data_IF_516029537050
#
_entry.id   IF_516029537050
#
_cell.length_a   1.000
_cell.length_b   1.000
_cell.length_c   1.000
_cell.angle_alpha   90.00
_cell.angle_beta   90.00
_cell.angle_gamma   90.00
#
_symmetry.space_group_name_H-M   'P 1'
#
loop_
_entity.id
_entity.type
_entity.pdbx_description
1 polymer ?
#
# COMPACT_ATOMS: atom_id res chain seq x y z
N UNK A 1 -15.67 -17.45 14.99
CA UNK A 1 -16.74 -17.28 16.26
C UNK A 1 -16.47 -16.25 16.72
N UNK A 2 -17.82 -15.11 17.20
CA UNK A 2 -17.80 -14.42 18.09
C UNK A 2 -17.76 -14.56 19.54
N UNK A 3 -17.17 -13.74 20.84
CA UNK A 3 -17.46 -14.03 21.97
C UNK A 3 -18.39 -14.97 22.84
N UNK A 4 -19.39 -14.68 22.08
CA UNK A 4 -20.54 -15.45 22.19
C UNK A 4 -20.55 -16.55 21.77
N UNK A 5 -19.71 -17.54 20.91
CA UNK A 5 -19.46 -18.82 20.58
C UNK A 5 -20.47 -19.14 19.43
N UNK A 6 -20.70 -17.90 18.68
CA UNK A 6 -21.32 -17.93 17.58
C UNK A 6 -20.53 -18.28 16.13
N UNK A 7 -20.96 -18.84 15.37
CA UNK A 7 -20.45 -19.08 14.01
C UNK A 7 -20.55 -17.65 13.13
N UNK A 8 -19.13 -16.85 12.77
CA UNK A 8 -19.51 -15.85 12.31
C UNK A 8 -19.85 -16.15 10.44
N UNK A 9 -20.85 -15.95 9.87
CA UNK A 9 -21.12 -16.27 8.99
C UNK A 9 -21.82 -15.00 7.99
N UNK A 10 -22.26 -13.96 8.77
CA UNK A 10 -22.70 -12.78 7.90
C UNK A 10 -22.01 -11.57 8.30
N UNK A 11 -21.08 -10.84 7.32
CA UNK A 11 -20.71 -9.81 7.50
C UNK A 11 -20.15 -8.48 6.58
N UNK A 12 -20.62 -7.46 7.12
CA UNK A 12 -20.45 -6.49 6.70
C UNK A 12 -18.88 -6.32 5.99
N UNK A 13 -18.67 -5.79 4.76
CA UNK A 13 -17.46 -5.24 4.11
C UNK A 13 -17.30 -3.90 4.23
N UNK A 14 -16.12 -3.78 4.69
CA UNK A 14 -15.72 -2.06 4.64
C UNK A 14 -14.42 -2.03 3.76
N UNK A 15 -14.00 -1.17 2.59
CA UNK A 15 -12.94 -0.98 1.92
C UNK A 15 -13.02 -0.32 0.79
N UNK A 16 -11.94 0.85 0.00
CA UNK A 16 -11.90 1.48 -1.13
C UNK A 16 -10.76 1.21 -1.86
N UNK A 17 -9.86 1.24 -2.19
CA UNK A 17 -8.55 0.83 -2.74
C UNK A 17 -8.66 -0.84 -3.57
N UNK A 18 -7.90 -1.07 -4.29
CA UNK A 18 -7.43 -1.87 -5.07
C UNK A 18 -6.88 -3.08 -3.77
N UNK A 19 -5.91 -2.64 -3.09
CA UNK A 19 -5.75 -3.82 -1.86
C UNK A 19 -6.71 -4.43 -1.19
N UNK A 20 -8.02 -4.08 -1.27
CA UNK A 20 -9.34 -4.36 -0.90
C UNK A 20 -10.40 -5.35 -1.25
N UNK A 21 -9.84 -5.62 -2.63
CA UNK A 21 -10.54 -6.16 -3.82
C UNK A 21 -10.06 -7.64 -3.56
N UNK A 22 -9.36 -8.01 -3.33
CA UNK A 22 -9.12 -9.91 -3.21
C UNK A 22 -9.55 -10.62 -1.87
N UNK A 23 -9.71 -9.64 -0.35
CA UNK A 23 -10.43 -10.13 0.70
C UNK A 23 -11.77 -10.23 0.47
N UNK A 24 -12.19 -8.99 -0.68
CA UNK A 24 -13.71 -9.25 -0.41
C UNK A 24 -14.17 -10.05 -1.48
N UNK A 25 -13.53 -10.56 -2.64
CA UNK A 25 -13.61 -11.79 -3.60
C UNK A 25 -13.53 -12.90 -2.74
N UNK A 26 -12.67 -12.89 -1.84
CA UNK A 26 -12.48 -14.44 -1.29
C UNK A 26 -13.44 -14.50 -0.24
N UNK A 27 -14.00 -13.54 0.60
CA UNK A 27 -15.02 -14.03 1.53
C UNK A 27 -16.51 -14.31 0.28
N UNK A 28 -16.74 -13.88 -0.60
CA UNK A 28 -17.82 -14.42 -1.36
C UNK A 28 -17.46 -15.97 -1.75
N UNK A 29 -16.22 -16.10 -2.16
CA UNK A 29 -15.54 -17.19 -2.98
C UNK A 29 -16.25 -18.41 -1.84
N UNK A 30 -15.66 -18.34 -0.73
CA UNK A 30 -15.87 -18.68 0.66
C UNK A 30 -17.60 -19.16 1.48
N UNK A 31 -18.50 -18.18 0.69
CA UNK A 31 -19.95 -18.34 0.72
C UNK A 31 -20.38 -17.27 2.08
N UNK A 32 -19.42 -16.64 2.25
CA UNK A 32 -20.00 -15.69 3.47
C UNK A 32 -21.02 -14.73 2.63
N UNK A 33 -22.36 -14.80 3.64
CA UNK A 33 -23.11 -13.43 3.48
C UNK A 33 -23.04 -12.13 3.81
N UNK A 34 -23.13 -11.05 2.48
CA UNK A 34 -21.98 -9.71 2.49
C UNK A 34 -23.64 -8.88 2.51
N UNK A 35 -24.38 -8.40 3.18
CA UNK A 35 -25.44 -7.79 3.09
C UNK A 35 -25.14 -6.04 2.76
N UNK A 36 -23.92 -5.60 3.27
CA UNK A 36 -23.72 -4.23 2.78
C UNK A 36 -21.87 -4.60 2.46
N UNK A 37 -21.81 -3.86 1.54
CA UNK A 37 -20.21 -3.09 1.00
C UNK A 37 -20.40 -1.33 1.61
N UNK A 38 -19.42 -1.19 2.31
CA UNK A 38 -19.42 0.13 2.18
C UNK A 38 -18.01 0.68 1.88
N UNK A 39 -18.10 1.79 0.87
CA UNK A 39 -16.73 2.19 0.86
C UNK A 39 -17.13 3.86 -0.09
N UNK A 40 -15.90 4.12 0.04
CA UNK A 40 -15.48 5.76 -0.29
C UNK A 40 -16.24 6.62 -1.47
N UNK A 41 -16.69 7.82 -1.39
CA UNK A 41 -17.82 8.06 -2.72
C UNK A 41 -17.02 8.05 -4.14
N UNK A 42 -17.16 8.15 -4.80
CA UNK A 42 -16.86 8.30 -6.29
C UNK A 42 -16.07 9.88 -6.27
N UNK A 43 -15.02 9.38 -6.92
CA UNK A 43 -13.82 10.44 -7.02
C UNK A 43 -13.11 10.83 -8.42
N UNK A 44 -12.94 12.17 -8.98
CA UNK A 44 -12.31 12.10 -9.77
C UNK A 44 -10.80 11.90 -10.50
N UNK A 45 -11.33 10.99 -11.11
CA UNK A 45 -9.69 10.22 -11.39
C UNK A 45 -9.20 10.77 -12.78
N UNK A 46 -8.09 11.17 -13.13
CA UNK A 46 -7.54 11.37 -14.42
C UNK A 46 -7.30 12.91 -14.69
N UNK A 47 -7.15 13.41 -15.58
CA UNK A 47 -7.29 15.05 -16.28
C UNK A 47 -8.97 15.39 -16.45
N UNK A 48 -9.81 14.39 -16.49
CA UNK A 48 -11.43 14.87 -17.27
C UNK A 48 -12.29 15.15 -16.04
N UNK A 49 -13.33 15.48 -16.24
CA UNK A 49 -14.79 15.45 -15.04
C UNK A 49 -15.79 14.31 -14.20
N UNK A 50 -15.06 13.69 -14.80
CA UNK A 50 -16.06 12.25 -14.67
C UNK A 50 -15.59 11.73 -13.80
N UNK A 51 -16.25 11.12 -12.37
CA UNK A 51 -15.96 10.54 -11.46
C UNK A 51 -16.44 9.09 -11.59
N UNK A 52 -15.64 8.69 -11.35
CA UNK A 52 -15.22 6.98 -11.58
C UNK A 52 -15.33 6.12 -9.66
N UNK A 53 -16.01 5.08 -9.55
CA UNK A 53 -15.82 4.50 -8.99
C UNK A 53 -14.52 3.78 -8.15
N UNK A 54 -14.71 3.39 -6.80
CA UNK A 54 -13.38 3.01 -6.15
C UNK A 54 -13.31 1.36 -6.87
N UNK A 55 -12.38 0.94 -6.33
CA UNK A 55 -12.09 -0.27 -7.15
C UNK A 55 -13.00 -1.41 -6.41
N UNK A 56 -12.86 -1.11 -4.72
CA UNK A 56 -14.33 -2.08 -4.33
C UNK A 56 -15.63 -2.14 -4.67
N UNK A 57 -16.23 -0.81 -5.10
CA UNK A 57 -17.09 -0.53 -5.36
C UNK A 57 -17.48 -1.32 -6.77
N UNK A 58 -16.74 -1.20 -7.87
CA UNK A 58 -16.93 -1.19 -9.69
C UNK A 58 -17.04 -3.17 -9.09
N UNK A 59 -16.12 -3.62 -8.30
CA UNK A 59 -16.03 -5.29 -7.81
C UNK A 59 -17.77 -5.46 -7.27
N UNK A 60 -17.53 -4.94 -5.88
CA UNK A 60 -18.99 -5.44 -5.36
C UNK A 60 -20.20 -5.43 -6.33
N UNK A 61 -20.36 -3.99 -7.31
CA UNK A 61 -21.77 -4.15 -8.37
C UNK A 61 -21.56 -5.81 -8.97
N UNK A 62 -20.23 -5.51 -9.52
CA UNK A 62 -20.29 -6.77 -10.74
C UNK A 62 -20.48 -8.15 -9.80
N UNK A 63 -20.39 -8.08 -8.77
CA UNK A 63 -20.91 -9.76 -7.99
C UNK A 63 -22.56 -8.99 -7.59
N UNK A 64 -23.01 -8.31 -8.21
CA UNK A 64 -24.68 -8.22 -7.03
C UNK A 64 -24.55 -7.76 -6.09
N UNK A 65 -23.79 -7.09 -4.94
CA UNK A 65 -23.69 -6.83 -3.83
C UNK A 65 -23.97 -5.15 -3.30
N UNK A 66 -25.41 -5.36 -2.46
CA UNK A 66 -25.16 -4.24 -1.97
C UNK A 66 -24.36 -3.10 -1.60
N UNK A 67 -24.42 -1.70 -2.34
CA UNK A 67 -22.99 -0.69 -2.10
C UNK A 67 -23.77 0.53 -1.70
N UNK A 68 -22.66 1.05 -0.20
CA UNK A 68 -23.34 2.08 -0.09
C UNK A 68 -21.93 3.13 0.05
N UNK A 69 -21.75 3.96 0.09
CA UNK A 69 -21.02 5.56 0.59
C UNK A 69 -20.86 5.58 2.30
N UNK A 70 -22.32 5.53 2.42
CA UNK A 70 -22.15 6.12 4.29
C UNK A 70 -22.08 4.88 5.08
N UNK A 71 -21.48 5.71 6.25
CA UNK A 71 -21.08 4.51 6.67
C UNK A 71 -22.36 3.72 7.80
N UNK A 72 -23.13 4.92 8.05
CA UNK A 72 -24.29 5.25 8.68
C UNK A 72 -25.13 3.79 8.68
N UNK A 73 -24.91 3.42 7.48
CA UNK A 73 -25.62 2.71 6.94
C UNK A 73 -25.71 1.21 7.95
N UNK A 74 -25.04 0.85 8.32
CA UNK A 74 -23.96 0.11 9.11
C UNK A 74 -25.04 -0.41 10.09
N UNK A 75 -25.80 0.78 10.68
CA UNK A 75 -26.53 0.56 11.62
C UNK A 75 -28.11 -0.02 11.42
N UNK A 76 -28.49 -0.21 10.30
CA UNK A 76 -29.41 -0.42 9.99
C UNK A 76 -29.47 -2.33 9.24
N UNK A 77 -28.19 -2.46 9.39
CA UNK A 77 -27.77 -4.09 9.17
C UNK A 77 -27.39 -4.66 10.36
N UNK A 78 -27.71 -6.04 10.19
CA UNK A 78 -27.37 -6.95 11.49
C UNK A 78 -27.15 -7.64 10.71
N UNK A 79 -25.10 -7.97 11.62
CA UNK A 79 -24.15 -8.64 10.64
C UNK A 79 -23.45 -9.09 11.99
N UNK A 80 -22.73 -10.20 12.09
CA UNK A 80 -21.81 -10.65 13.21
C UNK A 80 -20.58 -9.97 13.24
N UNK A 81 -19.93 -9.35 12.60
CA UNK A 81 -18.75 -8.46 12.36
C UNK A 81 -18.44 -8.21 11.06
N UNK A 82 -18.33 -6.85 11.57
CA UNK A 82 -17.68 -6.09 10.30
C UNK A 82 -16.48 -6.29 10.07
N UNK A 83 -15.51 -6.11 8.43
CA UNK A 83 -14.34 -6.40 8.18
C UNK A 83 -13.64 -5.10 7.31
N UNK A 84 -12.69 -4.66 7.64
CA UNK A 84 -12.45 -3.31 7.10
C UNK A 84 -10.70 -3.38 6.61
N UNK A 85 -10.61 -2.91 5.46
CA UNK A 85 -9.41 -2.84 4.86
C UNK A 85 -8.84 -1.76 4.30
N UNK A 86 -8.28 -1.27 4.47
CA UNK A 86 -7.71 0.27 4.07
C UNK A 86 -8.74 1.18 3.37
N UNK A 87 -9.98 1.20 4.56
CA UNK A 87 -11.13 2.11 3.85
C UNK A 87 -10.75 3.75 3.93
N UNK A 88 -9.74 4.09 4.66
CA UNK A 88 -9.04 5.31 4.95
C UNK A 88 -10.14 6.45 4.91
N UNK A 89 -11.12 6.53 6.32
CA UNK A 89 -11.60 6.97 6.88
C UNK A 89 -12.11 6.67 8.01
N UNK A 90 -11.99 7.82 9.10
CA UNK A 90 -12.32 7.44 10.47
C UNK A 90 -13.80 7.20 11.13
N UNK A 91 -13.86 5.61 11.45
CA UNK A 91 -15.42 5.27 11.77
C UNK A 91 -15.58 5.67 13.08
N UNK A 92 -16.89 6.14 12.93
CA UNK A 92 -17.78 7.51 14.25
C UNK A 92 -17.59 6.19 15.07
N UNK A 93 -17.43 6.78 16.53
CA UNK A 93 -17.75 5.92 18.09
C UNK A 93 -18.85 5.11 17.83
N UNK A 94 -20.14 5.93 17.54
CA UNK A 94 -21.35 5.16 17.53
C UNK A 94 -21.76 3.82 16.83
N UNK A 95 -20.66 3.91 15.62
CA UNK A 95 -20.84 2.50 14.46
C UNK A 95 -19.88 1.43 15.17
N UNK A 96 -18.75 1.92 15.58
CA UNK A 96 -17.91 1.10 16.58
C UNK A 96 -18.70 0.33 17.97
N UNK A 97 -19.99 1.20 18.91
CA UNK A 97 -20.40 0.31 19.74
C UNK A 97 -21.78 -0.45 19.27
N UNK A 98 -22.16 0.00 17.75
CA UNK A 98 -23.22 -0.74 17.20
C UNK A 98 -22.36 -2.14 16.69
N UNK A 99 -21.43 -2.46 15.83
CA UNK A 99 -20.71 -3.67 15.20
C UNK A 99 -18.93 -4.01 15.88
N UNK A 100 -19.20 -5.09 16.22
CA UNK A 100 -17.70 -5.72 16.41
C UNK A 100 -16.90 -5.59 14.72
N UNK A 101 -15.81 -4.72 14.91
CA UNK A 101 -15.27 -4.67 13.70
C UNK A 101 -13.67 -5.00 13.99
N UNK A 102 -13.17 -5.71 12.66
CA UNK A 102 -12.07 -6.15 12.79
C UNK A 102 -10.85 -5.17 11.56
N UNK A 103 -10.15 -5.32 11.53
CA UNK A 103 -9.25 -4.61 10.27
C UNK A 103 -7.95 -5.80 9.94
N UNK A 104 -7.93 -5.40 8.70
CA UNK A 104 -6.63 -6.45 8.20
C UNK A 104 -5.08 -5.39 7.86
N UNK A 105 -4.84 -4.99 9.01
CA UNK A 105 -3.57 -4.06 8.92
C UNK A 105 -2.23 -4.85 8.55
N UNK A 106 -1.31 -3.93 7.44
CA UNK A 106 -0.75 -4.47 6.14
C UNK A 106 0.82 -3.90 7.29
N UNK A 107 1.22 -4.56 8.69
CA UNK A 107 2.31 -4.07 9.37
C UNK A 107 2.22 -4.84 10.65
N UNK A 108 3.48 -5.93 10.76
CA UNK A 108 3.62 -5.85 12.28
C UNK A 108 3.31 -4.89 13.23
N UNK A 109 1.97 -4.63 13.86
CA UNK A 109 1.83 -3.18 14.88
C UNK A 109 2.60 -3.89 15.54
N UNK A 110 2.63 -2.94 16.65
CA UNK A 110 2.73 -1.79 17.00
C UNK A 110 3.68 -0.69 15.60
N UNK A 111 4.46 -1.48 15.18
CA UNK A 111 5.09 -0.81 13.96
C UNK A 111 4.35 -0.55 12.81
N UNK A 112 4.36 0.94 12.35
CA UNK A 112 3.84 1.39 11.40
C UNK A 112 2.03 1.32 10.82
N UNK A 113 1.39 2.18 11.83
CA UNK A 113 0.40 2.51 12.49
C UNK A 113 -0.19 3.52 11.23
N UNK A 114 -1.46 3.54 10.63
CA UNK A 114 -1.53 4.43 9.66
C UNK A 114 -1.41 3.65 7.64
N UNK A 115 -1.66 4.74 6.97
CA UNK A 115 -2.03 4.65 5.84
C UNK A 115 -0.91 4.42 4.85
N UNK A 116 0.19 3.75 5.30
CA UNK A 116 1.33 3.45 4.18
C UNK A 116 2.27 2.43 4.51
N UNK A 117 2.07 1.45 5.30
CA UNK A 117 2.99 0.54 5.98
C UNK A 117 3.84 0.04 5.49
N UNK A 118 3.86 -0.51 4.22
CA UNK A 118 3.98 -1.32 3.13
C UNK A 118 5.10 0.01 2.91
N UNK A 119 4.75 0.88 2.43
CA UNK A 119 5.83 1.92 1.56
C UNK A 119 6.94 2.09 2.78
N UNK A 120 6.34 2.63 3.97
CA UNK A 120 7.68 3.05 5.16
C UNK A 120 8.44 2.55 5.41
N UNK A 121 7.74 0.90 5.47
CA UNK A 121 8.63 -0.36 5.76
C UNK A 121 9.98 -0.78 4.61
N UNK A 122 9.43 -0.59 3.12
CA UNK A 122 10.56 -0.42 2.21
C UNK A 122 11.88 0.62 2.11
N UNK A 123 11.09 2.03 2.64
CA UNK A 123 11.64 2.98 2.97
C UNK A 123 12.78 3.17 4.10
N UNK A 124 12.28 2.47 5.22
CA UNK A 124 13.22 2.44 6.33
C UNK A 124 14.26 1.00 6.52
N UNK A 125 14.26 -0.13 5.23
CA UNK A 125 15.14 -0.56 5.07
C UNK A 125 14.67 -1.76 5.66
N UNK A 126 13.58 -1.67 6.56
CA UNK A 126 13.16 -3.41 7.05
C UNK A 126 13.19 -4.64 5.88
N UNK A 127 13.83 -5.46 7.03
CA UNK A 127 13.87 -6.51 5.94
C UNK A 127 12.49 -7.58 6.30
N UNK A 128 11.35 -7.40 7.06
CA UNK A 128 10.12 -8.02 7.80
C UNK A 128 9.56 -6.70 7.78
N UNK A 129 8.08 -6.92 7.29
CA UNK A 129 6.84 -6.78 7.84
C UNK A 129 5.24 -7.63 8.01
N UNK A 130 4.29 -7.80 7.72
CA UNK A 130 3.57 -8.95 7.99
C UNK A 130 1.98 -7.78 7.88
N UNK A 131 1.46 -8.78 7.85
CA UNK A 131 0.00 -8.67 8.64
C UNK A 131 -0.55 -8.83 9.62
N UNK A 132 -1.74 -8.36 10.57
CA UNK A 132 -2.24 -8.16 11.19
C UNK A 132 -3.84 -8.30 11.47
N UNK A 133 -4.53 -9.18 12.07
CA UNK A 133 -5.99 -9.00 11.92
C UNK A 133 -6.18 -7.96 13.14
N UNK A 134 -6.88 -6.91 13.79
CA UNK A 134 -6.78 -6.39 14.81
C UNK A 134 -8.29 -5.91 14.78
N UNK A 135 -8.48 -5.52 16.13
CA UNK A 135 -9.63 -5.00 16.46
C UNK A 135 -9.08 -3.35 16.45
N UNK A 136 -10.63 -2.99 15.67
CA UNK A 136 -11.08 -1.54 15.40
C UNK A 136 -11.13 -0.60 16.70
N UNK A 137 -10.30 0.53 16.88
CA UNK A 137 -10.96 1.37 18.03
C UNK A 137 -11.26 2.71 17.56
N UNK A 138 -11.33 4.06 18.49
CA UNK A 138 -11.29 5.28 17.91
C UNK A 138 -10.00 5.70 17.29
N UNK A 139 -9.28 5.18 18.24
CA UNK A 139 -7.59 5.67 17.87
C UNK A 139 -6.64 5.28 16.53
N UNK A 140 -6.77 5.75 15.95
CA UNK A 140 -5.71 5.15 14.29
C UNK A 140 -4.99 3.77 14.79
N UNK A 141 -5.02 2.60 14.67
CA UNK A 141 -4.56 1.51 14.48
C UNK A 141 -4.04 1.18 15.85
N UNK A 142 -4.43 1.65 16.93
CA UNK A 142 -4.23 1.04 18.55
C UNK A 142 -4.92 -0.01 19.44
N UNK A 143 -5.85 -0.36 18.06
CA UNK A 143 -6.82 -1.63 19.23
C UNK A 143 -5.74 -2.95 18.96
N UNK A 144 -6.34 -3.82 19.94
CA UNK A 144 -5.84 -5.22 20.69
C UNK A 144 -5.49 -5.75 18.91
N UNK A 145 -4.88 -7.10 18.75
CA UNK A 145 -4.27 -7.71 18.16
C UNK A 145 -5.15 -9.35 17.84
N UNK A 146 -5.70 -9.49 17.42
CA UNK A 146 -6.25 -11.35 17.13
C UNK A 146 -5.11 -12.08 16.58
N UNK A 147 -4.65 -11.44 15.41
CA UNK A 147 -3.44 -12.97 15.05
C UNK A 147 -2.33 -11.70 14.22
N UNK A 148 -1.15 -12.09 13.97
CA UNK A 148 -0.43 -11.79 13.09
C UNK A 148 0.29 -13.22 12.26
N UNK A 149 0.88 -12.59 11.26
CA UNK A 149 1.88 -13.43 10.35
C UNK A 149 2.85 -12.39 9.65
N UNK A 150 4.03 -13.05 9.50
CA UNK A 150 5.34 -12.17 9.48
C UNK A 150 5.77 -12.56 7.97
N UNK A 151 6.29 -10.99 7.41
CA UNK A 151 5.97 -11.95 6.10
C UNK A 151 7.50 -10.79 5.56
N UNK A 152 8.72 -11.71 4.86
CA UNK A 152 9.92 -11.02 5.00
C UNK A 152 9.95 -10.56 3.69
N UNK A 153 10.80 -9.04 3.63
CA UNK A 153 11.09 -8.24 2.32
C UNK A 153 12.48 -8.77 1.52
N UNK A 154 12.51 -9.11 1.64
CA UNK A 154 13.82 -9.52 -0.12
C UNK A 154 14.54 -7.65 -0.88
N UNK A 155 15.77 -7.94 -0.75
CA UNK A 155 16.42 -6.68 -1.18
C UNK A 155 15.76 -6.16 -2.28
N UNK A 156 15.46 -6.86 -3.37
CA UNK A 156 14.81 -6.11 -4.67
C UNK A 156 13.49 -6.04 -4.70
N UNK A 157 12.84 -6.86 -3.90
CA UNK A 157 11.09 -6.89 -3.72
C UNK A 157 10.62 -5.65 -3.71
N UNK A 158 9.94 -5.26 -5.26
CA UNK A 158 9.20 -4.03 -5.43
C UNK A 158 7.90 -4.10 -4.27
N UNK A 159 7.20 -2.88 -4.52
CA UNK A 159 6.43 -2.73 -3.67
C UNK A 159 5.15 -3.44 -4.07
N UNK A 160 4.82 -3.13 -5.26
CA UNK A 160 3.85 -4.43 -5.80
C UNK A 160 3.96 -5.64 -5.60
N UNK A 161 5.00 -6.17 -5.47
CA UNK A 161 5.17 -7.62 -4.87
C UNK A 161 4.81 -8.15 -3.80
N UNK A 162 5.77 -7.26 -2.77
CA UNK A 162 5.69 -6.90 -1.55
C UNK A 162 3.96 -6.56 -0.80
N UNK A 163 3.23 -5.97 -1.93
CA UNK A 163 1.37 -5.69 -1.86
C UNK A 163 1.05 -7.09 -1.78
N UNK A 164 1.08 -7.56 -3.22
CA UNK A 164 0.69 -8.90 -3.68
C UNK A 164 0.89 -9.83 -2.36
N UNK A 165 1.60 -10.16 -2.37
CA UNK A 165 2.11 -11.29 -1.06
C UNK A 165 1.19 -10.87 0.39
N UNK A 166 1.45 -9.78 0.53
CA UNK A 166 0.89 -9.25 2.09
C UNK A 166 -0.60 -9.39 1.45
N UNK A 167 -0.94 -9.14 0.37
CA UNK A 167 -2.67 -9.26 0.37
C UNK A 167 -3.27 -10.49 0.34
N UNK A 168 -2.31 -11.38 0.14
CA UNK A 168 -2.43 -13.13 -0.19
C UNK A 168 -2.52 -13.95 1.08
N UNK A 169 -1.56 -13.17 2.17
CA UNK A 169 -1.37 -13.42 3.85
C UNK A 169 -1.97 -12.62 4.36
N UNK A 170 -3.05 -11.92 3.79
CA UNK A 170 -3.83 -10.87 4.69
C UNK A 170 -4.95 -12.00 4.71
N UNK A 171 -5.55 -12.63 3.69
CA UNK A 171 -6.64 -13.10 3.34
C UNK A 171 -6.78 -14.19 3.74
N UNK A 172 -5.78 -15.22 3.88
CA UNK A 172 -5.52 -16.23 4.45
C UNK A 172 -5.63 -16.50 5.66
N UNK A 173 -4.99 -15.48 6.39
CA UNK A 173 -4.88 -15.38 8.49
C UNK A 173 -6.58 -14.44 8.35
N UNK A 174 -7.29 -14.05 7.19
CA UNK A 174 -8.47 -13.49 7.73
C UNK A 174 -9.28 -14.69 7.93
N UNK A 175 -9.35 -15.52 6.77
CA UNK A 175 -10.25 -16.83 6.48
C UNK A 175 -9.71 -17.66 8.02
N UNK A 176 -8.88 -18.29 8.51
CA UNK A 176 -8.16 -18.69 9.36
C UNK A 176 -8.59 -18.38 10.35
N UNK A 177 -8.84 -16.70 11.00
CA UNK A 177 -9.24 -15.90 11.81
C UNK A 177 -11.05 -16.47 12.03
N UNK A 178 -11.93 -16.36 10.98
CA UNK A 178 -13.13 -16.51 11.05
C UNK A 178 -13.91 -17.84 10.86
N UNK A 179 -12.92 -19.00 10.60
CA UNK A 179 -13.46 -20.24 11.18
C UNK A 179 -12.75 -20.50 11.83
N UNK A 180 -11.66 -20.82 12.81
CA UNK A 180 -11.25 -20.52 13.97
C UNK A 180 -11.85 -19.89 15.20
N UNK A 181 -12.50 -18.21 14.77
CA UNK A 181 -12.74 -17.92 15.88
C UNK A 181 -11.83 -16.69 16.29
N UNK A 182 -12.08 -15.38 16.21
CA UNK A 182 -11.54 -14.59 16.57
C UNK A 182 -10.44 -14.78 17.77
N UNK A 183 -11.24 -15.14 19.37
CA UNK A 183 -10.57 -15.03 20.58
C UNK A 183 -10.63 -13.90 21.18
N UNK A 184 -9.60 -13.32 21.81
CA UNK A 184 -9.97 -12.33 22.90
C UNK A 184 -8.47 -11.56 22.36
N UNK A 185 -8.09 -10.33 21.85
CA UNK A 185 -7.44 -9.72 20.96
C UNK A 185 -6.45 -9.38 22.22
N UNK A 186 -5.36 -9.24 21.67
CA UNK A 186 -4.13 -8.90 23.06
C UNK A 186 -3.89 -7.60 22.84
N UNK A 187 -3.14 -7.01 24.07
CA UNK A 187 -2.59 -5.35 23.66
C UNK A 187 -1.55 -5.38 22.90
N UNK A 188 -1.34 -4.12 21.75
CA UNK A 188 -0.05 -4.10 21.37
C UNK A 188 1.28 -4.03 22.00
N UNK A 189 2.32 -4.79 21.89
CA UNK A 189 2.95 -4.29 23.11
C UNK A 189 4.61 -3.62 22.18
N UNK A 190 5.03 -2.53 22.91
CA UNK A 190 6.44 -1.88 22.20
C UNK A 190 6.11 -0.31 21.74
N UNK A 191 7.10 0.14 21.27
CA UNK A 191 7.11 1.42 21.12
C UNK A 191 6.40 1.66 19.41
N UNK A 192 5.42 2.88 19.59
CA UNK A 192 4.55 2.41 18.15
C UNK A 192 5.36 3.96 16.97
N UNK A 193 5.23 2.75 15.78
CA UNK A 193 5.63 4.04 15.36
C UNK A 193 4.85 3.95 13.99
N UNK A 194 4.48 5.49 13.09
CA UNK A 194 3.58 6.02 12.16
C UNK A 194 4.26 5.83 10.71
N UNK A 195 3.07 5.25 9.73
CA UNK A 195 2.93 5.37 8.44
C UNK A 195 1.94 6.45 7.89
N UNK A 196 2.78 7.69 8.04
CA UNK A 196 2.29 8.72 6.74
C UNK A 196 2.05 8.18 5.34
N UNK A 197 1.01 8.86 5.21
CA UNK A 197 0.72 8.88 3.39
C UNK A 197 1.84 9.07 2.65
N UNK A 198 2.58 8.80 1.48
CA UNK A 198 3.83 8.86 1.10
C UNK A 198 3.51 10.20 -0.01
N UNK A 199 4.11 11.26 0.42
CA UNK A 199 3.77 12.67 -0.67
C UNK A 199 4.22 13.02 -1.81
N UNK A 200 3.90 14.12 -3.14
CA UNK A 200 4.67 13.38 -4.23
C UNK A 200 6.18 14.01 -4.54
N UNK A 201 6.56 14.63 -3.40
CA UNK A 201 7.35 15.40 -2.79
C UNK A 201 8.29 14.21 -1.87
N UNK A 202 8.30 13.23 -1.68
CA UNK A 202 8.94 12.28 -0.65
C UNK A 202 9.39 11.58 -2.24
N UNK A 203 8.85 11.42 -3.25
CA UNK A 203 9.03 10.09 -4.57
C UNK A 203 10.35 11.11 -5.44
N UNK A 204 10.77 12.31 -5.51
CA UNK A 204 11.70 12.76 -5.94
C UNK A 204 13.01 12.38 -5.13
N UNK A 205 13.97 11.66 -6.00
CA UNK A 205 14.68 11.50 -5.62
C UNK A 205 15.86 12.27 -5.27
N UNK A 206 16.69 12.24 -4.34
CA UNK A 206 17.43 13.14 -3.51
C UNK A 206 18.90 12.32 -3.86
N UNK A 207 19.63 12.37 -4.79
CA UNK A 207 20.75 12.06 -5.14
C UNK A 207 22.01 12.21 -4.02
N UNK A 208 22.29 13.21 -3.71
CA UNK A 208 22.14 13.01 -2.14
C UNK A 208 22.58 11.70 -1.08
N UNK A 209 21.57 11.21 -1.12
CA UNK A 209 21.40 9.87 -0.45
C UNK A 209 22.21 8.95 -0.67
N UNK A 210 22.51 7.80 -0.41
CA UNK A 210 23.15 6.75 -0.53
C UNK A 210 22.12 5.87 -1.20
N UNK A 211 22.65 5.54 -2.35
CA UNK A 211 22.48 4.13 -3.71
C UNK A 211 21.25 2.85 -3.20
N UNK A 212 21.39 2.66 -1.91
CA UNK A 212 21.01 2.05 -1.20
C UNK A 212 19.21 2.66 -0.76
N UNK A 213 19.32 3.70 -0.56
CA UNK A 213 18.09 4.63 -0.01
C UNK A 213 17.22 5.02 -1.29
N UNK A 214 18.27 5.27 -2.63
CA UNK A 214 17.44 5.77 -3.73
C UNK A 214 16.68 4.47 -4.17
N UNK A 215 17.66 3.35 -4.03
CA UNK A 215 16.59 1.76 -4.74
C UNK A 215 15.47 1.80 -3.70
N UNK A 216 15.34 2.02 -2.74
CA UNK A 216 14.33 1.83 -1.47
C UNK A 216 13.43 2.71 -1.88
N UNK A 217 13.53 3.73 -2.33
CA UNK A 217 12.03 4.95 -3.26
C UNK A 217 11.90 4.34 -4.49
N UNK A 218 13.08 3.92 -5.53
CA UNK A 218 12.81 3.15 -6.67
C UNK A 218 11.71 2.20 -6.46
N UNK A 219 11.91 0.92 -5.58
CA UNK A 219 11.05 -0.22 -5.17
C UNK A 219 9.92 0.88 -5.19
N UNK A 220 9.35 1.86 -4.68
CA UNK A 220 8.44 2.13 -4.90
C UNK A 220 7.14 2.44 -6.20
N UNK A 221 8.26 2.47 -7.11
CA UNK A 221 7.52 2.43 -8.31
C UNK A 221 7.08 3.41 -8.89
N UNK A 222 7.51 4.51 -8.10
CA UNK A 222 6.77 6.25 -8.14
C UNK A 222 7.81 6.96 -7.94
N UNK A 223 9.04 6.51 -7.96
CA UNK A 223 10.22 7.58 -7.94
C UNK A 223 10.48 8.07 -9.01
N UNK A 224 10.94 9.81 -8.74
CA UNK A 224 11.26 10.75 -10.19
C UNK A 224 12.57 11.42 -9.74
N UNK A 225 13.05 12.25 -10.75
CA UNK A 225 13.72 13.13 -10.99
C UNK A 225 13.91 13.66 -11.83
N UNK A 226 14.33 14.89 -12.25
CA UNK A 226 14.33 16.30 -13.54
C UNK A 226 15.53 15.38 -14.33
N UNK A 227 15.54 15.84 -15.73
CA UNK A 227 16.19 15.82 -16.28
C UNK A 227 16.14 17.34 -17.20
N UNK A 228 16.96 17.98 -17.47
CA UNK A 228 16.75 18.75 -18.47
C UNK A 228 15.18 20.22 -18.07
N UNK A 229 15.19 19.91 -16.78
CA UNK A 229 13.91 20.40 -16.42
C UNK A 229 12.50 19.99 -16.60
N UNK A 230 12.25 18.22 -17.22
CA UNK A 230 11.38 17.52 -17.65
C UNK A 230 11.36 16.56 -16.41
N UNK A 231 10.86 16.05 -16.16
CA UNK A 231 10.02 14.63 -14.84
C UNK A 231 10.60 13.37 -16.00
N UNK A 232 11.39 12.58 -15.30
CA UNK A 232 11.34 11.69 -15.83
C UNK A 232 11.64 10.39 -14.22
N UNK A 233 10.48 9.51 -14.37
CA UNK A 233 10.44 7.98 -13.47
C UNK A 233 11.43 7.02 -13.63
N UNK A 234 11.51 6.78 -12.75
CA UNK A 234 12.48 5.94 -12.78
C UNK A 234 11.82 4.51 -12.09
N UNK A 235 12.05 3.51 -12.98
CA UNK A 235 10.82 2.20 -12.60
C UNK A 235 11.67 1.15 -12.14
N UNK A 236 12.86 1.48 -12.60
CA UNK A 236 13.94 0.12 -12.10
C UNK A 236 15.27 0.54 -12.11
N UNK A 237 16.18 0.36 -11.44
CA UNK A 237 17.61 0.48 -11.50
C UNK A 237 18.57 -0.16 -10.20
N UNK A 238 19.53 -0.73 -10.22
CA UNK A 238 20.73 -1.01 -9.37
C UNK A 238 21.80 -0.35 -9.05
N UNK A 239 22.72 -1.13 -8.12
CA UNK A 239 23.93 -0.69 -7.58
C UNK A 239 24.64 -0.41 -9.16
N UNK A 240 25.01 0.76 -9.69
CA UNK A 240 26.17 1.01 -10.27
C UNK A 240 27.83 0.56 -10.14
N UNK A 241 28.56 0.58 -11.20
CA UNK A 241 29.75 -0.08 -10.88
C UNK A 241 30.88 1.32 -11.41
N UNK A 242 30.28 2.54 -11.70
CA UNK A 242 31.33 3.53 -11.63
C UNK A 242 31.17 3.63 -10.26
N UNK A 243 32.57 4.86 -10.13
CA UNK A 243 33.13 5.59 -9.27
C UNK A 243 33.52 6.56 -9.15
N UNK A 244 33.19 7.59 -8.53
CA UNK A 244 34.05 8.83 -8.83
C UNK A 244 33.10 9.83 -9.89
N UNK A 245 31.74 9.50 -9.65
CA UNK A 245 30.63 10.44 -10.28
C UNK A 245 30.71 11.55 -9.63
N UNK A 246 30.34 13.09 -9.41
CA UNK A 246 29.54 13.64 -8.50
C UNK A 246 28.07 12.98 -8.38
N UNK A 247 28.06 13.90 -7.04
CA UNK A 247 25.76 13.77 -6.73
C UNK A 247 25.39 14.22 -7.69
N UNK A 248 24.58 13.36 -8.50
CA UNK A 248 23.22 13.78 -9.67
C UNK A 248 24.12 13.85 -10.71
N UNK A 249 25.60 13.32 -10.84
CA UNK A 249 26.25 13.72 -12.53
C UNK A 249 25.85 12.36 -12.94
N UNK A 250 25.56 11.96 -14.44
CA UNK A 250 24.96 11.27 -14.97
C UNK A 250 26.17 10.73 -15.82
N UNK A 251 26.87 9.86 -16.12
CA UNK A 251 27.84 9.13 -17.24
C UNK A 251 26.94 7.59 -17.48
N UNK A 252 26.50 7.86 -18.85
CA UNK A 252 26.02 6.76 -19.39
C UNK A 252 24.31 6.68 -18.48
N UNK A 253 24.00 5.56 -18.31
CA UNK A 253 23.27 5.01 -17.53
C UNK A 253 23.34 5.46 -16.08
N UNK A 254 24.16 5.35 -15.33
CA UNK A 254 24.93 5.67 -13.78
C UNK A 254 24.79 7.19 -13.36
N UNK A 255 24.31 7.48 -12.91
CA UNK A 255 24.23 8.57 -11.61
C UNK A 255 24.84 8.66 -10.49
N UNK A 256 25.72 9.66 -10.03
CA UNK A 256 26.24 9.26 -8.70
C UNK A 256 25.21 9.90 -7.79
N UNK A 257 25.46 9.20 -6.37
CA UNK A 257 25.08 8.92 -5.16
C UNK A 257 26.29 9.69 -4.23
N UNK A 258 25.84 9.54 -3.25
CA UNK A 258 26.61 10.36 -1.88
C UNK A 258 27.62 9.19 -1.77
N UNK A 259 27.60 7.69 -1.68
CA UNK A 259 28.26 7.10 -1.79
C UNK A 259 29.02 5.50 -2.71
N UNK A 260 28.52 6.05 -4.18
CA UNK A 260 28.65 5.39 -5.14
C UNK A 260 27.84 5.97 -6.45
N UNK A 261 27.34 4.63 -6.82
CA UNK A 261 26.70 5.41 -8.16
C UNK A 261 25.37 4.49 -8.46
N UNK A 262 23.79 4.67 -8.94
CA UNK A 262 23.11 4.34 -9.79
C UNK A 262 23.13 4.03 -10.87
N UNK A 263 22.65 2.89 -11.34
CA UNK A 263 22.29 2.35 -12.90
C UNK A 263 20.91 2.36 -13.24
N UNK A 264 20.63 3.13 -13.90
CA UNK A 264 18.99 3.18 -14.47
C UNK A 264 18.66 1.92 -15.50
N UNK A 265 17.46 1.12 -15.37
CA UNK A 265 17.33 -0.04 -16.02
C UNK A 265 16.06 0.30 -17.19
N UNK A 266 15.06 0.81 -16.47
CA UNK A 266 13.64 1.37 -16.48
C UNK A 266 13.09 2.39 -16.21
N UNK A 267 13.18 3.51 -17.74
CA UNK A 267 12.55 5.22 -17.15
C UNK A 267 11.06 4.95 -17.93
N UNK A 268 10.99 6.66 -17.38
CA UNK A 268 9.59 7.11 -18.35
C UNK A 268 9.43 8.45 -18.02
N UNK A 269 10.33 9.10 -19.18
CA UNK A 269 9.54 10.50 -19.18
C UNK A 269 8.98 11.29 -19.60
N UNK A 270 8.63 12.31 -19.35
CA UNK A 270 7.43 13.19 -19.13
C UNK A 270 6.56 12.80 -20.93
N UNK A 271 4.72 12.54 -20.59
CA UNK A 271 4.52 12.43 -21.54
C UNK A 271 4.97 11.10 -22.27
N UNK A 272 5.59 10.21 -22.00
CA UNK A 272 6.37 8.95 -22.74
C UNK A 272 5.75 7.74 -22.17
N UNK A 273 5.54 6.68 -22.89
CA UNK A 273 5.65 5.49 -22.53
C UNK A 273 6.84 4.99 -21.55
N UNK A 274 6.48 4.16 -20.72
CA UNK A 274 7.73 3.09 -19.92
C UNK A 274 8.79 2.46 -20.71
N UNK A 275 9.69 2.44 -20.88
CA UNK A 275 11.20 2.04 -21.64
C UNK A 275 11.97 1.75 -21.12
N UNK A 276 13.09 0.71 -21.69
CA UNK A 276 14.34 1.05 -21.25
C UNK A 276 15.36 2.29 -21.27
N UNK A 277 15.91 2.22 -19.90
CA UNK A 277 16.94 3.42 -20.12
C UNK A 277 17.63 3.60 -21.28
N UNK A 278 18.38 2.62 -21.88
CA UNK A 278 19.28 2.89 -23.02
C UNK A 278 18.60 3.74 -23.67
N UNK A 279 17.37 2.73 -24.34
CA UNK A 279 16.58 3.62 -25.43
C UNK A 279 16.30 5.19 -25.21
N UNK A 280 16.21 5.34 -24.07
CA UNK A 280 15.72 6.62 -23.91
C UNK A 280 16.89 7.91 -23.76
N UNK A 281 18.25 7.32 -23.18
CA UNK A 281 19.39 7.85 -23.40
C UNK A 281 20.20 8.03 -25.20
N UNK A 282 19.22 7.11 -25.57
CA UNK A 282 19.99 7.50 -27.36
C UNK A 282 19.20 7.91 -28.20
N UNK A 283 17.82 8.38 -27.39
CA UNK A 283 17.14 9.75 -27.70
C UNK A 283 17.48 11.39 -27.11
N UNK A 284 18.53 11.38 -26.38
CA UNK A 284 18.88 12.49 -25.97
C UNK A 284 19.94 13.15 -26.84
N UNK A 285 20.30 14.34 -26.98
CA UNK A 285 21.17 15.11 -27.55
C UNK A 285 22.57 14.86 -26.74
N UNK A 286 22.14 15.27 -25.25
CA UNK A 286 23.64 14.98 -24.66
C UNK A 286 23.52 13.56 -24.15
N UNK A 287 24.32 12.77 -24.83
CA UNK A 287 24.43 11.05 -25.09
C UNK A 287 25.40 10.73 -23.79
N UNK A 288 26.30 10.97 -23.68
CA UNK A 288 27.20 10.65 -22.70
C UNK A 288 27.44 10.98 -21.13
N UNK A 289 27.29 12.87 -20.91
CA UNK A 289 27.25 13.39 -19.58
C UNK A 289 26.05 14.47 -19.46
N UNK A 290 25.62 14.59 -18.38
CA UNK A 290 24.91 15.53 -17.91
C UNK A 290 24.52 15.13 -16.11
N UNK A 291 23.64 15.55 -15.30
CA UNK A 291 22.64 15.90 -14.40
C UNK A 291 21.53 15.52 -14.44
N UNK A 292 20.81 15.04 -13.34
CA UNK A 292 19.58 14.45 -12.48
C UNK A 292 19.33 14.99 -11.37
N UNK A 293 18.44 15.38 -11.31
CA UNK A 293 17.82 16.73 -10.21
C UNK A 293 18.02 17.97 -10.66
N UNK A 294 17.62 18.80 -9.70
CA UNK A 294 17.70 20.22 -9.42
C UNK A 294 19.34 20.04 -8.72
N UNK A 295 20.38 20.34 -10.12
CA UNK A 295 21.75 20.86 -10.06
C UNK A 295 21.76 22.38 -9.77
#
# INVERSE_FOLDING_TARGET
VTESGRRINRVAYIGTPAIAVDPLLKLVEEGYDIPLVVTGPDKRRGRGSSTSPSDVKREAERLGLNVSSNIDDLVSIDVDLAIVVAFGQLIPKHILDHVQMINIHFSLLPRWRGAAPLERAILAGDTKTGVCIMELEETLDTGGIYRCVEIPIGPNQTLEELRAKSVSEGVDLLLQSLEEGLGSPTPQLGEPSYAHKISSSELEIDWGLSSEEILRLVRLGRAWTTVSGSRLRVHSAKIGSLTNLEIGQRKGLSVGSCDGTVELIEVQPEGRKKMLAEDWMNGLSEKTNGYLGNG
#
